data_IF_403235867147
#
_entry.id   IF_403235867147
#
_cell.length_a   1.000
_cell.length_b   1.000
_cell.length_c   1.000
_cell.angle_alpha   90.00
_cell.angle_beta   90.00
_cell.angle_gamma   90.00
#
_symmetry.space_group_name_H-M   'P 1'
#
loop_
_entity.id
_entity.type
_entity.pdbx_description
1 polymer ?
#
# COMPACT_ATOMS: atom_id res chain seq x y z
N UNK A 1 -11.90 -18.18 13.08
CA UNK A 1 -13.00 -17.08 12.12
C UNK A 1 -11.85 -16.87 11.11
N UNK A 2 -12.00 -16.70 9.76
CA UNK A 2 -11.08 -16.37 8.82
C UNK A 2 -11.08 -14.86 9.22
N UNK A 3 -10.04 -14.36 8.84
CA UNK A 3 -9.67 -12.49 8.89
C UNK A 3 -9.34 -12.18 6.86
N UNK A 4 -10.75 -12.74 6.54
CA UNK A 4 -10.36 -12.72 5.24
C UNK A 4 -10.79 -11.06 4.70
N UNK A 5 -10.38 -10.39 4.10
CA UNK A 5 -10.13 -8.64 3.87
C UNK A 5 -11.98 -8.83 3.02
N UNK A 6 -12.66 -8.18 3.41
CA UNK A 6 -13.95 -7.80 2.83
C UNK A 6 -13.85 -6.99 1.75
N UNK A 7 -12.82 -5.44 1.86
CA UNK A 7 -12.03 -5.32 0.55
C UNK A 7 -10.72 -5.42 0.27
N UNK A 8 -10.62 -4.71 -0.81
CA UNK A 8 -9.03 -4.70 -1.50
C UNK A 8 -9.28 -3.14 -1.92
N UNK A 9 -8.30 -2.74 -1.06
CA UNK A 9 -7.69 -1.24 -2.00
C UNK A 9 -6.98 -1.47 -2.44
N UNK A 10 -6.33 -1.20 -4.16
CA UNK A 10 -5.70 -1.00 -4.74
C UNK A 10 -5.34 0.51 -5.15
N UNK A 11 -4.14 0.50 -4.81
CA UNK A 11 -3.31 2.17 -5.92
C UNK A 11 -2.19 1.67 -6.22
N UNK A 12 -1.58 2.30 -7.07
CA UNK A 12 -0.68 2.58 -8.19
C UNK A 12 0.21 3.92 -7.83
N UNK A 13 1.61 3.22 -7.47
CA UNK A 13 2.72 4.54 -6.96
C UNK A 13 3.55 4.18 -8.59
N UNK A 14 4.15 5.82 -8.70
CA UNK A 14 4.81 5.70 -9.76
C UNK A 14 5.50 7.31 -9.64
N UNK A 15 6.82 7.37 -8.57
CA UNK A 15 7.76 7.97 -8.67
C UNK A 15 6.89 9.27 -7.58
N UNK A 16 5.70 8.54 -6.72
CA UNK A 16 4.94 9.39 -5.85
C UNK A 16 5.37 8.89 -4.37
N UNK A 17 6.40 8.76 -3.82
CA UNK A 17 6.76 8.11 -2.32
C UNK A 17 5.69 8.75 -1.46
N UNK A 18 5.93 10.30 -1.34
CA UNK A 18 4.96 10.94 -0.58
C UNK A 18 3.60 10.73 -0.50
N UNK A 19 3.14 10.92 -1.67
CA UNK A 19 1.53 10.64 -1.56
C UNK A 19 1.50 8.85 -1.39
N UNK A 20 1.80 8.12 -1.64
CA UNK A 20 1.50 6.52 -1.07
C UNK A 20 1.65 6.56 -0.10
N UNK A 21 2.47 7.47 0.86
CA UNK A 21 2.49 7.05 2.30
C UNK A 21 1.45 7.58 2.77
N UNK A 22 1.50 8.42 2.45
CA UNK A 22 0.48 9.19 2.94
C UNK A 22 -1.19 8.61 2.79
N UNK A 23 -1.34 8.01 1.32
CA UNK A 23 -2.33 7.64 1.28
C UNK A 23 -2.12 6.15 2.64
N UNK A 24 -1.12 5.52 2.59
CA UNK A 24 -0.95 4.08 3.68
C UNK A 24 -1.58 4.79 4.99
N UNK A 25 -0.90 5.63 5.69
CA UNK A 25 -0.92 6.27 6.51
C UNK A 25 -2.55 6.85 6.54
N UNK A 26 -3.57 7.35 6.39
CA UNK A 26 -4.79 7.82 6.02
C UNK A 26 -5.45 6.48 6.11
N UNK A 27 -5.33 5.33 5.44
CA UNK A 27 -6.45 4.04 5.33
C UNK A 27 -5.54 3.48 6.62
N UNK A 28 -4.81 3.34 7.19
CA UNK A 28 -4.50 2.57 8.35
C UNK A 28 -5.39 3.58 9.62
N UNK A 29 -5.36 4.79 9.50
CA UNK A 29 -6.27 5.61 10.07
C UNK A 29 -7.58 5.97 10.50
N UNK A 30 -8.05 5.92 9.06
CA UNK A 30 -9.36 5.91 9.00
C UNK A 30 -10.25 4.63 8.59
N UNK A 31 -9.71 3.71 8.47
CA UNK A 31 -10.35 2.44 8.34
C UNK A 31 -9.83 1.71 9.29
N UNK A 32 -11.16 1.41 10.27
CA UNK A 32 -10.97 0.72 11.29
C UNK A 32 -11.81 -0.68 11.37
N UNK A 33 -12.73 -0.49 10.94
CA UNK A 33 -14.07 -1.23 11.32
C UNK A 33 -14.69 -2.64 10.39
N UNK A 34 -14.14 -2.01 9.20
CA UNK A 34 -13.50 -3.86 8.46
C UNK A 34 -12.55 -4.10 8.02
N UNK A 35 -12.29 -5.24 8.02
CA UNK A 35 -11.60 -5.99 7.52
C UNK A 35 -10.94 -5.80 5.71
N UNK A 36 -9.52 -5.05 5.49
CA UNK A 36 -9.67 -4.68 4.25
C UNK A 36 -7.63 -5.42 3.95
N UNK A 37 -7.20 -4.99 2.35
CA UNK A 37 -5.91 -5.35 1.78
C UNK A 37 -5.38 -4.07 0.98
N UNK A 38 -4.20 -3.97 1.67
CA UNK A 38 -3.89 -2.03 0.72
C UNK A 38 -2.36 -2.60 -0.20
N UNK A 39 -3.08 -2.75 -0.83
CA UNK A 39 -2.07 -3.26 -2.36
C UNK A 39 -1.65 -2.01 -3.04
N UNK A 40 -0.23 -2.03 -2.51
CA UNK A 40 0.31 -0.37 -4.06
C UNK A 40 1.09 -1.15 -5.21
N UNK A 41 0.79 -1.05 -6.03
CA UNK A 41 1.45 -1.65 -7.42
C UNK A 41 2.26 -0.49 -7.48
N UNK A 42 3.79 -0.61 -7.76
CA UNK A 42 4.92 0.36 -8.10
C UNK A 42 5.16 0.06 -9.58
N UNK A 43 4.48 0.96 -10.79
CA UNK A 43 4.60 0.77 -11.93
C UNK A 43 6.39 1.79 -12.54
N UNK A 44 7.10 1.38 -11.97
CA UNK A 44 8.62 1.55 -12.55
C UNK A 44 8.88 2.49 -12.20
N UNK A 45 8.76 2.87 -10.81
CA UNK A 45 9.47 4.27 -10.45
C UNK A 45 10.73 4.63 -10.08
N UNK A 46 11.77 5.21 -10.71
CA UNK A 46 12.58 5.31 -11.02
C UNK A 46 14.14 4.58 -9.57
N UNK A 47 13.42 4.83 -8.43
CA UNK A 47 14.43 4.14 -7.25
C UNK A 47 13.35 3.39 -6.88
N UNK A 48 13.81 2.38 -6.11
CA UNK A 48 13.05 1.40 -5.31
C UNK A 48 12.05 1.46 -4.17
N UNK A 49 11.32 2.74 -4.88
CA UNK A 49 10.72 3.52 -3.77
C UNK A 49 9.15 2.19 -3.20
N UNK A 50 9.10 0.88 -3.75
CA UNK A 50 8.07 -0.36 -3.17
C UNK A 50 8.91 -0.93 -2.03
N UNK A 51 10.44 -0.64 -2.42
CA UNK A 51 11.13 -1.26 -0.75
C UNK A 51 10.61 0.28 0.37
N UNK A 52 11.19 0.81 0.25
CA UNK A 52 10.58 2.21 0.87
C UNK A 52 9.41 2.03 1.45
N UNK A 53 8.61 1.89 0.74
CA UNK A 53 6.99 1.23 1.36
C UNK A 53 6.91 0.46 2.13
N UNK A 54 7.46 -0.40 1.66
CA UNK A 54 7.47 -2.32 2.59
C UNK A 54 8.02 -2.11 3.92
N UNK A 55 9.17 -1.36 3.99
CA UNK A 55 10.43 -1.10 5.00
C UNK A 55 8.88 -0.24 6.60
N UNK A 56 8.33 0.86 5.68
CA UNK A 56 7.85 2.07 6.54
C UNK A 56 6.16 0.72 7.04
N UNK A 57 6.14 0.37 6.40
CA UNK A 57 4.50 0.02 6.34
C UNK A 57 4.50 -1.63 6.09
N UNK A 58 4.92 -2.42 7.08
CA UNK A 58 5.15 -4.10 6.18
C UNK A 58 4.11 -4.63 6.08
N UNK A 59 2.81 -4.32 6.84
CA UNK A 59 1.58 -4.83 6.70
C UNK A 59 0.95 -4.31 5.49
N UNK A 60 1.39 -3.59 4.21
CA UNK A 60 0.86 -3.69 3.14
C UNK A 60 1.45 -4.42 2.21
N UNK A 61 0.84 -4.76 1.39
CA UNK A 61 1.48 -5.64 0.37
C UNK A 61 1.88 -4.55 -0.65
N UNK A 62 3.06 -5.14 -1.23
CA UNK A 62 3.61 -4.16 -2.38
C UNK A 62 4.27 -4.89 -3.67
N UNK A 63 3.91 -4.33 -4.76
CA UNK A 63 4.14 -5.66 -6.07
C UNK A 63 5.03 -4.41 -6.42
N UNK A 64 6.27 -4.52 -7.19
CA UNK A 64 6.68 -3.97 -8.11
C UNK A 64 6.63 -4.19 -9.55
N UNK A 65 6.02 -3.51 -10.59
CA UNK A 65 6.08 -3.82 -12.09
C UNK A 65 6.91 -2.80 -12.94
N UNK A 66 8.24 -3.89 -13.60
CA UNK A 66 8.52 -2.96 -14.57
C UNK A 66 7.94 -2.67 -15.97
#
# INVERSE_FOLDING_TARGET
MENNPVISIITVNFNGLQDTLELCRSVKDQVKSICYDLIVVDNGSKVDEAAQIKQIYPWVQVIRSE
#
